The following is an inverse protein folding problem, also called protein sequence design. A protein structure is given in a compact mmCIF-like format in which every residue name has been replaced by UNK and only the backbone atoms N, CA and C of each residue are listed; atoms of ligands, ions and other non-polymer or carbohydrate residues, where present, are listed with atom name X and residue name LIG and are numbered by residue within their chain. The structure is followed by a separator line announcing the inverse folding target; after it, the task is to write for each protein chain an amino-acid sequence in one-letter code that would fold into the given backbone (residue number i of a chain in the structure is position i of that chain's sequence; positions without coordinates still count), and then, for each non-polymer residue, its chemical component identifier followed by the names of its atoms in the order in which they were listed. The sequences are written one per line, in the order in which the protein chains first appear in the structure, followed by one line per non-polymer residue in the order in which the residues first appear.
data_IF_004528709330
#
_entry.id   IF_004528709330
#
_cell.length_a   1.000
_cell.length_b   1.000
_cell.length_c   1.000
_cell.angle_alpha   90.00
_cell.angle_beta   90.00
_cell.angle_gamma   90.00
#
_symmetry.space_group_name_H-M   'P 1'
#
loop_
_entity.id
_entity.type
_entity.pdbx_description
1 polymer ?
#
# COMPACT_ATOMS: atom_id res chain seq x y z
N UNK A 1 3.05 -7.46 3.61
CA UNK A 1 2.44 -8.39 2.77
C UNK A 1 2.64 -9.55 3.20
N UNK A 2 3.49 -10.75 2.69
CA UNK A 2 3.34 -11.96 3.24
C UNK A 2 2.91 -12.43 4.41
N UNK A 3 3.09 -12.04 5.44
CA UNK A 3 2.89 -12.34 6.41
C UNK A 3 1.03 -12.21 6.76
N UNK A 4 0.55 -10.99 6.19
CA UNK A 4 -1.22 -11.09 6.74
C UNK A 4 -1.41 -12.26 5.52
N UNK A 5 -0.93 -12.66 4.11
CA UNK A 5 -1.43 -12.82 3.43
C UNK A 5 -1.61 -14.63 3.53
N UNK A 6 -0.39 -15.17 4.53
CA UNK A 6 -0.51 -16.03 5.43
C UNK A 6 -1.42 -16.07 6.12
N UNK A 7 -1.68 -15.38 7.17
CA UNK A 7 -2.81 -15.69 8.14
C UNK A 7 -4.33 -15.71 7.25
N UNK A 8 -4.34 -14.47 6.58
CA UNK A 8 -5.83 -15.05 5.80
C UNK A 8 -6.04 -16.52 5.28
N UNK A 9 -4.95 -17.07 4.75
CA UNK A 9 -4.92 -18.70 4.11
C UNK A 9 -5.58 -19.30 5.24
N UNK A 10 -4.21 -19.19 6.48
CA UNK A 10 -4.94 -20.22 7.89
C UNK A 10 -6.04 -20.34 8.30
N UNK A 11 -6.89 -19.01 7.70
CA UNK A 11 -8.21 -18.36 8.47
C UNK A 11 -9.06 -18.85 7.60
N UNK A 12 -8.96 -19.54 5.96
CA UNK A 12 -9.38 -20.36 5.29
C UNK A 12 -9.96 -19.22 3.97
N UNK A 13 -9.14 -18.10 4.14
CA UNK A 13 -9.44 -17.51 2.67
C UNK A 13 -8.06 -17.53 1.50
N UNK A 14 -9.07 -17.39 0.64
CA UNK A 14 -8.08 -17.57 -0.69
C UNK A 14 -7.59 -16.14 -0.99
N UNK A 15 -6.48 -15.94 -1.21
CA UNK A 15 -5.66 -14.98 -1.36
C UNK A 15 -5.11 -14.98 -2.65
N UNK A 16 -5.62 -14.43 -3.79
CA UNK A 16 -5.13 -14.28 -5.14
C UNK A 16 -3.92 -12.99 -5.34
N UNK A 17 -4.35 -11.94 -4.60
CA UNK A 17 -3.49 -10.76 -5.38
C UNK A 17 -3.08 -10.29 -3.78
N UNK A 18 -1.54 -9.87 -3.65
CA UNK A 18 -1.58 -8.43 -3.32
C UNK A 18 -0.22 -7.91 -3.04
N UNK A 19 -0.46 -6.42 -2.54
CA UNK A 19 1.17 -5.80 -3.17
C UNK A 19 0.57 -4.45 -2.02
N UNK A 20 2.23 -3.93 -2.22
CA UNK A 20 2.74 -2.56 -1.59
C UNK A 20 2.98 -1.22 -2.41
N UNK A 21 3.12 -0.23 -2.02
CA UNK A 21 3.38 0.54 -3.06
C UNK A 21 4.71 0.68 -3.37
N UNK A 22 5.82 -0.20 -2.15
CA UNK A 22 6.91 -0.26 -2.93
C UNK A 22 7.31 -1.55 -4.26
N UNK A 23 6.68 -1.54 -4.90
CA UNK A 23 6.31 -2.36 -6.40
C UNK A 23 6.62 -3.84 -5.98
N UNK A 24 5.98 -4.13 -5.02
CA UNK A 24 5.84 -5.33 -4.42
C UNK A 24 4.14 -6.00 -4.53
N UNK A 25 4.70 -7.23 -5.66
CA UNK A 25 3.33 -7.98 -5.91
C UNK A 25 3.46 -9.22 -5.54
N UNK A 26 2.41 -9.64 -4.81
CA UNK A 26 2.65 -11.43 -4.67
C UNK A 26 0.86 -12.14 -5.20
N UNK A 27 1.24 -12.92 -6.40
CA UNK A 27 0.08 -13.31 -7.36
C UNK A 27 -0.03 -14.50 -6.57
N UNK A 28 -1.55 -14.99 -6.39
CA UNK A 28 -1.61 -16.76 -6.49
C UNK A 28 -0.83 -17.04 -5.28
N UNK A 29 -0.66 -18.08 -4.97
CA UNK A 29 0.25 -19.01 -3.35
C UNK A 29 1.36 -19.65 -4.15
N UNK A 30 2.01 -19.66 -4.98
CA UNK A 30 3.20 -20.37 -5.37
C UNK A 30 4.19 -19.83 -4.46
N UNK A 31 4.49 -18.87 -4.47
CA UNK A 31 5.38 -17.71 -3.92
C UNK A 31 4.66 -17.12 -3.14
N UNK A 32 5.20 -17.49 -1.90
CA UNK A 32 4.81 -16.90 -0.25
C UNK A 32 5.09 -14.85 0.04
N UNK A 33 5.91 -14.64 -0.68
CA UNK A 33 6.39 -13.39 -0.87
C UNK A 33 6.56 -12.61 -2.20
N UNK A 34 6.96 -11.17 -2.16
CA UNK A 34 6.93 -10.51 -3.49
C UNK A 34 7.62 -11.53 -5.00
N UNK A 35 7.42 -11.38 -5.49
CA UNK A 35 7.60 -12.35 -7.15
C UNK A 35 7.19 -11.10 -8.17
N UNK A 36 8.47 -10.25 -8.66
CA UNK A 36 8.51 -9.67 -9.48
C UNK A 36 8.58 -10.31 -11.20
N UNK A 37 8.67 -11.69 -11.53
CA UNK A 37 8.98 -12.30 -12.02
C UNK A 37 6.96 -12.86 -12.40
N UNK A 38 6.58 -13.65 -11.67
CA UNK A 38 5.50 -13.97 -11.66
C UNK A 38 4.47 -12.64 -11.79
N UNK A 39 4.41 -11.51 -11.69
CA UNK A 39 3.86 -10.04 -11.56
C UNK A 39 4.04 -9.58 -13.50
N UNK A 40 5.32 -9.91 -13.96
CA UNK A 40 5.66 -9.17 -15.46
C UNK A 40 4.56 -10.59 -16.74
N UNK A 41 4.78 -11.90 -15.61
CA UNK A 41 4.13 -12.69 -16.52
C UNK A 41 2.49 -12.61 -16.64
N UNK A 42 1.70 -12.14 -15.63
CA UNK A 42 0.61 -11.65 -15.88
C UNK A 42 0.19 -10.71 -16.21
N UNK A 43 0.94 -9.43 -16.51
CA UNK A 43 0.89 -8.23 -16.65
C UNK A 43 0.86 -8.49 -18.33
N UNK A 44 1.91 -9.75 -18.51
CA UNK A 44 1.84 -9.82 -20.39
C UNK A 44 0.81 -10.08 -20.28
N UNK A 45 0.18 -11.64 -19.41
CA UNK A 45 -0.68 -11.94 -20.13
C UNK A 45 -1.95 -10.89 -20.21
N UNK A 46 -2.51 -10.06 -19.40
CA UNK A 46 -3.32 -9.12 -19.70
C UNK A 46 -2.84 -8.02 -20.85
N UNK A 47 -1.59 -8.01 -21.48
CA UNK A 47 -0.75 -6.92 -22.41
C UNK A 47 -1.78 -7.51 -24.18
N UNK A 48 -1.38 -8.86 -23.61
CA UNK A 48 -1.86 -9.68 -24.54
C UNK A 48 -3.26 -9.70 -25.06
N UNK A 49 -4.27 -9.94 -23.97
CA UNK A 49 -5.69 -9.88 -24.27
C UNK A 49 -5.81 -8.84 -24.22
N UNK A 50 -5.56 -7.59 -23.70
CA UNK A 50 -5.86 -6.01 -24.28
C UNK A 50 -5.50 -5.84 -25.94
N UNK A 51 -4.65 -6.37 -26.62
CA UNK A 51 -3.92 -6.02 -27.49
C UNK A 51 -4.84 -6.96 -28.72
N UNK A 52 -5.45 -7.95 -28.72
CA UNK A 52 -6.35 -9.06 -29.24
C UNK A 52 -8.14 -8.30 -29.03
N UNK A 53 -7.92 -7.30 -28.02
CA UNK A 53 -9.09 -6.29 -27.82
C UNK A 53 -8.81 -4.91 -28.92
N UNK A 54 -7.88 -4.54 -29.27
CA UNK A 54 -7.54 -3.95 -30.27
C UNK A 54 -6.76 -2.35 -29.13
N UNK A 55 -6.61 -2.85 -28.17
CA UNK A 55 -6.03 -1.66 -26.85
C UNK A 55 -4.80 -1.62 -26.62
N UNK A 56 -3.87 -0.68 -26.30
CA UNK A 56 -2.96 -0.49 -25.39
C UNK A 56 -3.24 -0.51 -23.74
N UNK A 57 -2.22 -0.91 -23.38
CA UNK A 57 -2.06 -0.56 -21.84
C UNK A 57 -2.34 0.61 -21.16
N UNK A 58 -1.98 1.49 -21.76
CA UNK A 58 -2.11 2.72 -21.22
C UNK A 58 -3.42 3.83 -21.79
N UNK A 59 -4.24 2.84 -22.59
CA UNK A 59 -5.88 3.29 -22.96
C UNK A 59 -7.00 2.38 -21.91
N UNK A 60 -6.39 0.97 -21.73
CA UNK A 60 -7.00 0.52 -20.48
C UNK A 60 -6.86 1.20 -19.45
N UNK A 61 -5.72 1.81 -18.89
CA UNK A 61 -5.39 2.36 -17.46
C UNK A 61 -6.07 3.45 -17.42
N UNK A 62 -6.25 4.68 -18.90
CA UNK A 62 -6.84 5.36 -18.47
C UNK A 62 -8.61 5.25 -18.61
N UNK A 63 -8.97 4.38 -19.09
CA UNK A 63 -10.40 3.51 -18.89
C UNK A 63 -10.39 3.17 -17.53
N UNK A 64 -9.67 2.66 -16.61
CA UNK A 64 -9.51 2.55 -15.37
C UNK A 64 -9.31 3.82 -14.27
N UNK A 65 -8.97 4.97 -14.96
CA UNK A 65 -8.89 6.17 -14.38
C UNK A 65 -10.37 7.03 -14.25
N UNK A 66 -11.20 6.39 -15.43
CA UNK A 66 -12.13 6.94 -15.91
C UNK A 66 -13.45 6.48 -15.06
N UNK A 67 -13.05 4.91 -14.42
CA UNK A 67 -14.19 4.54 -14.22
C UNK A 67 -14.38 4.74 -12.45
N UNK A 68 -12.53 4.25 -12.60
CA UNK A 68 -12.42 4.09 -10.46
C UNK A 68 -11.79 6.00 -10.04
N UNK A 69 -11.91 6.44 -10.66
CA UNK A 69 -11.55 8.18 -10.27
C UNK A 69 -9.76 7.91 -10.24
N UNK A 70 -9.07 9.07 -10.33
CA UNK A 70 -7.27 8.92 -10.19
C UNK A 70 -6.96 8.90 -8.78
N UNK A 71 -5.98 8.19 -8.70
CA UNK A 71 -5.03 7.74 -7.40
C UNK A 71 -3.60 8.30 -7.56
N UNK A 72 -3.68 9.24 -7.02
CA UNK A 72 -2.29 9.91 -7.39
C UNK A 72 -1.21 9.53 -5.50
N UNK A 73 -0.29 9.47 -6.15
CA UNK A 73 0.76 9.34 -4.75
C UNK A 73 2.43 10.11 -4.87
N UNK A 74 2.62 11.07 -4.10
CA UNK A 74 3.93 11.28 -3.88
C UNK A 74 4.71 11.35 -2.86
N UNK A 75 5.56 10.15 -2.92
CA UNK A 75 6.26 9.96 -1.51
C UNK A 75 7.44 10.53 -1.68
N UNK A 76 7.90 11.06 -0.56
CA UNK A 76 9.39 11.55 -0.33
C UNK A 76 9.61 11.12 1.16
N UNK A 77 11.08 11.11 0.80
CA UNK A 77 11.86 10.81 1.99
C UNK A 77 12.64 11.56 3.11
N UNK A 78 12.34 11.82 4.47
CA UNK A 78 13.11 12.64 5.50
C UNK A 78 14.17 11.70 6.06
N UNK A 79 15.49 12.11 5.87
CA UNK A 79 16.52 11.35 7.18
C UNK A 79 16.61 12.28 8.09
N UNK A 80 17.06 11.49 9.35
CA UNK A 80 17.34 12.03 10.56
C UNK A 80 18.16 11.45 11.37
N UNK A 81 19.20 12.23 11.02
CA UNK A 81 20.42 11.50 11.68
C UNK A 81 20.32 11.41 13.09
N UNK A 82 19.31 12.17 13.98
CA UNK A 82 19.07 12.42 15.61
C UNK A 82 17.74 11.77 16.09
N UNK A 83 18.31 10.74 16.53
CA UNK A 83 17.24 9.74 17.25
C UNK A 83 16.46 10.55 18.46
N UNK A 84 17.12 12.04 19.29
CA UNK A 84 16.09 12.84 19.90
C UNK A 84 15.45 13.51 19.63
N UNK A 85 15.81 14.08 17.90
CA UNK A 85 14.80 14.50 17.16
C UNK A 85 13.72 13.95 16.45
N UNK A 86 14.11 12.59 16.44
CA UNK A 86 12.92 11.94 15.63
C UNK A 86 11.78 11.62 16.79
N UNK A 87 12.50 11.08 18.13
CA UNK A 87 11.08 11.04 18.91
C UNK A 87 10.63 12.16 19.33
N UNK A 88 10.93 13.17 19.42
CA UNK A 88 10.36 14.79 19.42
C UNK A 88 9.27 14.89 18.37
N UNK A 89 9.26 14.22 17.17
CA UNK A 89 8.58 14.71 16.03
C UNK A 89 7.54 13.99 15.97
N UNK A 90 7.94 12.75 16.57
CA UNK A 90 6.87 11.39 16.68
C UNK A 90 5.80 11.63 17.73
N UNK A 91 5.99 12.32 19.44
CA UNK A 91 5.62 12.98 20.06
C UNK A 91 4.72 14.23 20.19
N UNK A 92 4.95 14.82 19.23
CA UNK A 92 4.33 16.09 19.21
C UNK A 92 3.45 15.59 18.30
N UNK A 93 3.07 14.14 16.94
CA UNK A 93 1.95 14.05 16.58
C UNK A 93 0.54 13.55 17.82
N UNK A 94 0.99 13.21 18.51
CA UNK A 94 0.35 12.95 20.29
C UNK A 94 0.62 13.68 21.30
N UNK A 95 0.33 15.29 21.31
CA UNK A 95 0.42 15.58 22.50
C UNK A 95 -0.64 15.36 23.41
N UNK A 96 -0.49 14.82 24.88
CA UNK A 96 -0.88 14.73 26.09
C UNK A 96 -1.74 12.77 25.32
N UNK A 97 -0.85 12.46 24.64
CA UNK A 97 -1.91 10.74 24.05
C UNK A 97 -2.95 10.94 23.03
N UNK A 98 -3.27 12.00 22.98
CA UNK A 98 -4.33 12.19 22.27
C UNK A 98 -3.44 12.23 20.52
N UNK A 99 -4.20 12.05 19.23
CA UNK A 99 -3.80 12.68 18.12
C UNK A 99 -4.26 13.64 17.89
N UNK A 100 -3.17 14.57 16.96
CA UNK A 100 -3.68 15.81 16.07
C UNK A 100 -5.16 15.90 15.56
N UNK A 101 -6.08 17.08 16.16
CA UNK A 101 -7.38 17.00 15.49
C UNK A 101 -7.84 17.76 14.36
N UNK A 102 -6.39 18.20 13.51
CA UNK A 102 -6.40 18.92 12.72
C UNK A 102 -5.20 18.99 12.15
N UNK A 103 -4.87 19.76 10.77
CA UNK A 103 -3.34 19.82 9.65
C UNK A 103 -4.01 21.10 8.91
N UNK A 104 -3.14 21.88 9.00
CA UNK A 104 -2.89 23.07 9.21
C UNK A 104 -4.66 23.98 9.09
N UNK A 105 -5.52 24.12 8.04
CA UNK A 105 -7.14 24.37 8.35
C UNK A 105 -7.57 23.46 8.19
N UNK A 106 -7.33 22.26 7.83
CA UNK A 106 -8.16 20.47 7.77
C UNK A 106 -8.51 19.81 9.39
N UNK A 107 -9.91 19.71 9.58
CA UNK A 107 -9.92 19.38 10.58
C UNK A 107 -9.96 17.84 10.01
N UNK A 108 -9.26 16.84 11.19
CA UNK A 108 -8.62 15.36 10.89
C UNK A 108 -10.24 14.45 11.14
N UNK A 109 -11.01 13.78 10.63
CA UNK A 109 -12.13 13.48 10.40
C UNK A 109 -11.93 11.69 11.03
N UNK A 110 -10.89 11.32 10.64
CA UNK A 110 -10.53 9.88 11.31
C UNK A 110 -9.05 9.83 11.60
N UNK A 111 -8.86 8.37 12.49
CA UNK A 111 -7.45 8.51 12.47
C UNK A 111 -6.97 7.07 13.30
N UNK A 112 -6.38 6.61 11.82
CA UNK A 112 -6.41 4.51 11.89
C UNK A 112 -4.69 4.56 12.49
N UNK A 113 -4.49 3.76 13.81
CA UNK A 113 -3.26 3.67 14.51
C UNK A 113 -3.09 2.41 13.86
N UNK A 114 -1.47 2.05 13.08
CA UNK A 114 -1.23 0.80 12.85
C UNK A 114 -0.34 -0.31 13.87
N UNK A 115 -0.18 -0.10 14.86
CA UNK A 115 0.79 0.09 15.55
C UNK A 115 0.30 -0.96 16.49
N UNK A 116 0.72 -2.55 16.78
CA UNK A 116 0.47 -3.09 18.09
C UNK A 116 0.57 -2.64 18.98
N UNK A 117 -0.59 -2.66 20.18
CA UNK A 117 -0.24 -2.05 21.53
C UNK A 117 0.94 -2.57 22.50
N UNK A 118 2.01 -3.33 21.98
CA UNK A 118 3.24 -3.79 22.01
C UNK A 118 4.24 -2.40 21.91
N UNK A 119 3.68 -1.25 21.18
CA UNK A 119 4.78 -0.23 21.73
C UNK A 119 5.00 0.72 22.27
N UNK A 120 3.95 0.46 23.30
CA UNK A 120 3.91 1.28 24.20
C UNK A 120 4.02 0.62 26.08
N UNK A 121 4.75 0.01 25.25
CA UNK A 121 5.49 -0.38 27.27
C UNK A 121 6.62 -0.11 26.89
#
# INVERSE_FOLDING_TARGET
MGSRSADLRAEGFEVIFAYEEAIGFCIGDIVKDKDGIAAASVFVDMAKELQEEGLSCEQHLQRLYKEYGNFLSMNSYVKSPDPALTRRIFAAQRPEGKYCQKVADFAISDIRAFFDDACDR
#
